data_IF_837976430051
#
_entry.id   IF_837976430051
#
_cell.length_a   1.000
_cell.length_b   1.000
_cell.length_c   1.000
_cell.angle_alpha   90.00
_cell.angle_beta   90.00
_cell.angle_gamma   90.00
#
_symmetry.space_group_name_H-M   'P 1'
#
loop_
_entity.id
_entity.type
_entity.pdbx_description
1 polymer ?
#
# COMPACT_ATOMS: atom_id res chain seq x y z
N UNK A 1 -35.97 -2.16 -49.74
CA UNK A 1 -37.52 -2.44 -48.80
C UNK A 1 -36.73 -2.82 -47.47
N UNK A 2 -36.70 -1.73 -46.63
CA UNK A 2 -36.55 -1.57 -45.30
C UNK A 2 -37.75 -2.11 -44.21
N UNK A 3 -37.13 -2.54 -43.32
CA UNK A 3 -37.88 -3.28 -42.58
C UNK A 3 -38.38 -2.44 -41.46
N UNK A 4 -39.45 -2.33 -40.86
CA UNK A 4 -40.05 -1.45 -40.12
C UNK A 4 -39.89 -1.69 -38.77
N UNK A 5 -39.53 -0.55 -37.91
CA UNK A 5 -39.32 -0.83 -36.27
C UNK A 5 -40.04 -1.11 -35.91
N UNK A 6 -40.52 -2.61 -35.08
CA UNK A 6 -41.26 -3.02 -33.87
C UNK A 6 -41.45 -2.04 -32.48
N UNK A 7 -42.32 -1.62 -32.65
CA UNK A 7 -42.44 -0.90 -30.89
C UNK A 7 -43.21 -1.54 -30.04
N UNK A 8 -41.80 -2.14 -29.28
CA UNK A 8 -42.74 -2.86 -28.17
C UNK A 8 -43.73 -2.41 -27.20
N UNK A 9 -44.62 -2.98 -27.31
CA UNK A 9 -45.67 -2.29 -26.84
C UNK A 9 -45.88 -2.78 -24.77
N UNK A 10 -45.11 -2.23 -24.01
CA UNK A 10 -45.30 -2.26 -22.69
C UNK A 10 -47.21 -2.52 -21.90
N UNK A 11 -46.92 -3.38 -21.88
CA UNK A 11 -48.47 -4.06 -20.93
C UNK A 11 -48.41 -3.55 -19.79
N UNK A 12 -50.03 -3.22 -19.30
CA UNK A 12 -50.46 -2.63 -18.18
C UNK A 12 -49.84 -3.24 -17.09
N UNK A 13 -49.61 -4.76 -17.29
CA UNK A 13 -48.97 -5.43 -16.19
C UNK A 13 -47.80 -5.19 -15.93
N UNK A 14 -46.45 -4.60 -16.79
CA UNK A 14 -45.24 -4.51 -16.93
C UNK A 14 -45.02 -2.58 -16.41
N UNK A 15 -46.30 -2.00 -16.52
CA UNK A 15 -46.15 -0.76 -15.58
C UNK A 15 -46.58 -0.62 -14.13
N UNK A 16 -47.51 -1.51 -14.00
CA UNK A 16 -47.46 -2.16 -12.45
C UNK A 16 -46.57 -2.61 -11.57
N UNK A 17 -45.94 -3.30 -12.38
CA UNK A 17 -44.55 -3.98 -11.76
C UNK A 17 -43.44 -2.64 -11.45
N UNK A 18 -43.24 -2.07 -12.88
CA UNK A 18 -42.06 -0.87 -12.52
C UNK A 18 -42.78 0.23 -11.50
N UNK A 19 -43.98 0.63 -11.31
CA UNK A 19 -44.34 1.51 -10.13
C UNK A 19 -44.02 1.28 -8.78
N UNK A 20 -44.18 -0.65 -8.32
CA UNK A 20 -44.00 -1.14 -7.32
C UNK A 20 -42.76 -1.31 -6.77
N UNK A 21 -42.24 -1.54 -7.95
CA UNK A 21 -40.58 -1.29 -8.07
C UNK A 21 -39.84 0.22 -7.43
N UNK A 22 -40.31 1.07 -8.42
CA UNK A 22 -39.97 2.41 -7.79
C UNK A 22 -40.30 2.74 -6.14
N UNK A 23 -41.50 2.38 -5.83
CA UNK A 23 -42.16 2.51 -4.63
C UNK A 23 -41.64 2.24 -3.56
N UNK A 24 -41.15 0.51 -3.92
CA UNK A 24 -39.96 0.24 -2.76
C UNK A 24 -38.86 0.41 -2.79
N UNK A 25 -38.08 1.45 -4.02
CA UNK A 25 -36.98 1.78 -4.41
C UNK A 25 -37.17 3.67 -3.32
N UNK A 26 -38.06 4.10 -3.31
CA UNK A 26 -38.21 5.29 -2.71
C UNK A 26 -38.84 5.02 -0.95
N UNK A 27 -39.23 3.90 -0.70
CA UNK A 27 -38.78 3.44 0.57
C UNK A 27 -38.04 3.30 1.14
N UNK A 28 -36.83 2.23 0.36
CA UNK A 28 -35.92 2.45 1.09
C UNK A 28 -34.93 3.94 1.01
N UNK A 29 -34.94 4.59 -0.16
CA UNK A 29 -34.17 5.82 -0.47
C UNK A 29 -35.04 6.80 1.58
N UNK A 30 -35.96 6.32 1.59
CA UNK A 30 -36.33 7.41 2.84
C UNK A 30 -36.40 6.64 4.18
N UNK A 31 -35.99 5.78 3.90
CA UNK A 31 -35.61 4.94 5.30
C UNK A 31 -34.03 5.16 5.42
N UNK A 32 -33.25 5.07 4.51
CA UNK A 32 -31.63 5.96 4.31
C UNK A 32 -31.64 7.44 4.81
N UNK A 33 -32.49 8.04 4.33
CA UNK A 33 -32.44 9.21 4.97
C UNK A 33 -33.08 9.51 6.01
N UNK A 34 -34.24 8.77 6.69
CA UNK A 34 -34.17 9.19 7.89
C UNK A 34 -33.17 8.98 8.79
N UNK A 35 -32.21 7.16 8.70
CA UNK A 35 -31.17 7.02 9.24
C UNK A 35 -30.11 7.72 9.13
N UNK A 36 -29.84 8.42 8.17
CA UNK A 36 -28.05 9.32 8.10
C UNK A 36 -28.52 10.47 9.16
N UNK A 37 -29.99 11.40 9.58
CA UNK A 37 -30.10 12.42 10.24
C UNK A 37 -30.17 11.72 11.90
N UNK A 38 -29.86 10.58 11.83
CA UNK A 38 -29.68 9.83 13.47
C UNK A 38 -28.67 9.64 13.83
N UNK A 39 -27.58 10.81 13.94
CA UNK A 39 -26.46 10.94 14.26
C UNK A 39 -26.76 9.60 16.15
N UNK A 40 -25.91 8.45 16.05
CA UNK A 40 -26.25 7.79 17.08
C UNK A 40 -25.18 8.35 18.17
N UNK A 41 -25.71 9.12 19.81
CA UNK A 41 -24.78 9.76 20.56
C UNK A 41 -23.89 8.84 21.12
N UNK A 42 -23.75 7.71 21.29
CA UNK A 42 -22.85 6.77 21.00
C UNK A 42 -21.43 7.15 20.33
N UNK A 43 -21.87 7.54 19.43
CA UNK A 43 -20.24 7.98 18.86
C UNK A 43 -19.78 9.42 18.95
N UNK A 44 -20.56 10.22 19.46
CA UNK A 44 -20.47 11.55 19.83
C UNK A 44 -20.08 11.43 21.54
N UNK A 45 -20.48 10.43 22.09
CA UNK A 45 -20.03 9.85 23.57
C UNK A 45 -18.95 9.34 23.40
N UNK A 46 -17.95 8.58 22.55
CA UNK A 46 -16.94 7.93 22.10
C UNK A 46 -16.13 9.77 21.80
N UNK A 47 -16.48 10.32 20.63
CA UNK A 47 -15.57 11.71 20.56
C UNK A 47 -15.20 12.23 21.37
N UNK A 48 -16.06 12.48 22.51
CA UNK A 48 -15.81 12.85 23.79
C UNK A 48 -15.16 12.36 25.04
N UNK A 49 -14.94 11.20 25.03
CA UNK A 49 -14.21 10.15 25.51
C UNK A 49 -12.75 9.65 25.21
N UNK A 50 -12.93 10.28 24.00
CA UNK A 50 -11.73 9.96 23.65
C UNK A 50 -10.60 10.80 23.32
N UNK A 51 -10.86 12.05 23.81
CA UNK A 51 -10.47 13.14 24.86
C UNK A 51 -9.80 12.74 26.41
N UNK A 52 -8.40 12.08 25.74
CA UNK A 52 -7.88 11.81 26.96
C UNK A 52 -6.13 11.09 26.79
N UNK A 53 -5.28 11.61 27.74
CA UNK A 53 -4.58 12.86 27.73
C UNK A 53 -3.55 12.99 26.64
N UNK A 54 -2.87 13.54 26.16
CA UNK A 54 -1.76 14.10 25.37
C UNK A 54 -0.77 13.10 25.67
N UNK A 55 -0.30 11.45 24.86
CA UNK A 55 0.39 11.25 24.04
C UNK A 55 1.50 11.80 23.62
N UNK A 56 2.70 11.99 24.52
CA UNK A 56 3.72 13.28 24.23
C UNK A 56 4.41 13.23 22.99
N UNK A 57 2.94 14.49 22.76
CA UNK A 57 3.50 14.64 20.65
C UNK A 57 5.07 14.81 20.67
N UNK A 58 5.76 14.50 20.20
CA UNK A 58 6.51 14.46 19.26
C UNK A 58 7.15 16.22 18.31
N UNK A 59 6.15 16.33 18.24
CA UNK A 59 5.75 18.07 17.74
C UNK A 59 4.26 18.23 17.04
N UNK A 60 3.86 19.49 16.58
CA UNK A 60 2.53 20.02 15.60
C UNK A 60 2.78 20.22 14.32
N UNK A 61 1.79 19.98 13.52
CA UNK A 61 2.18 19.92 12.10
C UNK A 61 2.39 21.26 11.84
N UNK A 62 1.63 22.69 12.14
CA UNK A 62 2.65 23.65 11.91
C UNK A 62 3.41 24.00 11.82
N UNK A 63 4.48 23.53 12.75
CA UNK A 63 5.89 23.77 13.08
C UNK A 63 6.44 23.50 11.93
N UNK A 64 6.11 22.91 11.20
CA UNK A 64 7.18 22.48 10.11
C UNK A 64 6.30 23.15 8.79
N UNK A 65 5.39 24.47 8.96
CA UNK A 65 5.06 25.28 7.50
C UNK A 65 6.34 26.49 7.53
N UNK A 66 6.63 26.65 6.14
CA UNK A 66 7.84 27.07 5.75
C UNK A 66 6.59 28.60 5.76
N UNK A 67 7.37 29.73 6.13
CA UNK A 67 6.95 31.49 5.76
C UNK A 67 6.47 31.22 4.24
N UNK A 68 5.11 31.73 4.63
CA UNK A 68 4.47 31.89 3.38
C UNK A 68 3.16 31.04 3.60
N UNK A 69 3.51 29.98 4.07
CA UNK A 69 1.99 29.10 4.58
C UNK A 69 1.27 29.05 6.09
N UNK A 70 0.05 28.79 5.90
CA UNK A 70 -0.78 28.96 7.71
C UNK A 70 -1.75 27.73 7.49
N UNK A 71 -1.87 28.02 8.68
CA UNK A 71 -3.26 26.79 8.97
C UNK A 71 -4.28 26.67 8.23
N UNK A 72 -5.01 26.09 7.68
CA UNK A 72 -6.08 26.59 7.16
C UNK A 72 -7.59 25.30 7.84
N UNK A 73 -6.81 24.42 8.38
CA UNK A 73 -8.02 24.04 9.78
C UNK A 73 -6.99 23.47 11.00
N UNK A 74 -7.98 23.54 11.80
CA UNK A 74 -7.57 22.50 13.01
C UNK A 74 -6.58 21.30 13.21
N UNK A 75 -6.09 20.62 13.76
CA UNK A 75 -5.18 19.35 13.62
C UNK A 75 -6.23 18.40 13.88
N UNK A 76 -6.75 17.12 13.23
CA UNK A 76 -7.43 16.27 13.14
C UNK A 76 -6.48 15.04 13.43
N UNK A 77 -7.30 14.01 14.14
CA UNK A 77 -6.39 12.81 14.34
C UNK A 77 -7.14 11.95 14.27
N UNK A 78 -6.41 10.57 13.60
CA UNK A 78 -7.41 9.31 13.68
C UNK A 78 -6.25 8.11 13.95
N UNK A 79 -7.93 7.21 14.72
CA UNK A 79 -7.17 5.77 15.01
C UNK A 79 -7.66 4.76 14.13
N UNK A 80 -7.19 3.31 14.77
CA UNK A 80 -7.37 2.11 13.97
C UNK A 80 -9.35 2.13 13.48
N UNK A 81 -9.84 2.58 14.34
CA UNK A 81 -11.51 2.66 14.84
C UNK A 81 -11.99 3.87 13.85
N UNK A 82 -11.24 5.12 13.96
CA UNK A 82 -11.76 6.07 12.91
C UNK A 82 -11.12 6.15 12.13
N UNK A 83 -10.20 6.06 11.30
CA UNK A 83 -9.22 6.37 10.19
C UNK A 83 -10.32 5.68 9.22
N UNK A 84 -11.62 5.07 8.97
CA UNK A 84 -11.89 4.35 7.58
C UNK A 84 -12.65 5.74 7.61
N UNK A 85 -12.93 6.41 8.10
CA UNK A 85 -13.78 7.73 7.88
C UNK A 85 -13.60 8.97 7.17
N UNK A 86 -12.31 8.99 7.56
CA UNK A 86 -11.07 10.35 7.12
C UNK A 86 -11.03 9.47 5.41
N UNK A 87 -10.48 8.08 5.06
CA UNK A 87 -10.08 7.63 4.02
C UNK A 87 -11.21 7.29 3.10
N UNK A 88 -12.57 7.26 3.63
CA UNK A 88 -13.57 6.66 2.36
C UNK A 88 -13.62 5.34 2.37
N UNK A 89 -13.24 4.67 3.64
CA UNK A 89 -13.11 3.29 3.38
C UNK A 89 -11.98 2.19 3.00
N UNK A 90 -10.95 3.11 2.83
CA UNK A 90 -9.46 3.09 1.87
C UNK A 90 -8.66 2.16 3.57
N UNK A 91 -8.82 1.87 4.02
CA UNK A 91 -8.06 1.84 5.75
C UNK A 91 -7.29 0.64 5.65
N UNK A 92 -8.01 -0.50 4.82
CA UNK A 92 -7.48 -1.53 5.07
C UNK A 92 -5.72 -2.21 4.24
N UNK A 93 -5.45 -1.37 3.41
CA UNK A 93 -3.64 -1.32 3.28
C UNK A 93 -2.92 -0.86 4.44
N UNK A 94 -3.58 0.07 5.37
CA UNK A 94 -3.09 0.62 6.40
C UNK A 94 -3.30 -0.53 7.67
N UNK A 95 -3.95 -0.89 7.93
CA UNK A 95 -4.54 -2.29 8.93
C UNK A 95 -2.99 -3.29 8.54
N UNK A 96 -3.07 -3.50 7.30
CA UNK A 96 -2.51 -4.88 6.79
C UNK A 96 -0.36 -4.56 6.83
N UNK A 97 -0.04 -3.02 6.99
CA UNK A 97 1.05 -2.55 7.43
C UNK A 97 0.67 -1.97 9.22
N UNK A 98 0.02 -2.49 9.89
CA UNK A 98 0.34 -2.00 11.50
C UNK A 98 -0.16 -0.60 11.71
N UNK A 99 -0.96 -0.28 11.00
CA UNK A 99 -1.22 0.96 11.44
C UNK A 99 -1.28 1.46 12.84
N UNK A 100 -0.98 2.84 13.34
CA UNK A 100 -1.37 3.12 14.53
C UNK A 100 -2.03 4.61 14.39
N UNK A 101 -1.88 5.38 13.84
CA UNK A 101 -2.32 6.70 13.86
C UNK A 101 -2.31 7.80 12.88
N UNK A 102 -3.79 8.38 12.17
CA UNK A 102 -3.02 9.58 11.33
C UNK A 102 -3.28 10.82 11.84
N UNK A 103 -1.99 11.75 11.61
CA UNK A 103 -2.62 13.27 11.94
C UNK A 103 -2.62 13.94 10.54
N UNK A 104 -3.35 14.67 10.43
CA UNK A 104 -3.89 15.65 9.13
C UNK A 104 -3.95 17.07 9.56
N UNK A 105 -3.89 18.19 9.03
CA UNK A 105 -3.84 19.52 8.89
C UNK A 105 -3.64 20.07 7.54
N UNK A 106 -5.20 21.10 7.17
CA UNK A 106 -4.73 21.16 6.11
C UNK A 106 -3.91 22.92 6.02
N UNK A 107 -3.09 23.02 5.25
CA UNK A 107 -2.26 24.68 4.52
C UNK A 107 -2.61 25.39 3.71
N UNK A 108 -2.56 26.57 3.75
CA UNK A 108 -3.13 27.09 2.88
C UNK A 108 -2.09 28.57 2.56
N UNK A 109 -1.87 28.59 1.32
CA UNK A 109 -0.61 29.59 0.95
C UNK A 109 -1.19 31.16 1.51
N UNK A 110 -0.52 31.79 2.00
CA UNK A 110 -0.88 33.09 2.80
C UNK A 110 -1.17 34.40 1.53
N UNK A 111 -0.19 34.08 0.03
CA UNK A 111 -0.55 35.03 -0.97
C UNK A 111 -1.81 34.58 -1.82
N UNK A 112 -2.71 33.28 -1.25
CA UNK A 112 -3.64 32.84 -2.23
C UNK A 112 -4.07 31.76 -1.67
N UNK A 113 -5.54 32.59 -1.19
CA UNK A 113 -6.59 31.12 -0.01
C UNK A 113 -7.17 30.69 -0.95
N UNK A 114 -7.35 30.46 -2.29
CA UNK A 114 -7.33 28.86 -3.23
C UNK A 114 -6.79 27.88 -3.17
N UNK A 115 -5.20 28.28 -2.71
CA UNK A 115 -4.25 26.89 -2.94
C UNK A 115 -3.80 26.63 -1.75
N UNK A 116 -4.49 25.57 -1.59
CA UNK A 116 -4.20 24.85 -0.31
C UNK A 116 -3.79 23.17 -0.22
N UNK A 117 -3.11 22.26 0.27
CA UNK A 117 -2.76 21.50 0.73
C UNK A 117 -3.35 20.75 1.95
N UNK A 118 -3.56 19.47 1.81
CA UNK A 118 -3.73 18.77 3.08
C UNK A 118 -2.89 17.43 3.47
N UNK A 119 -2.25 18.14 4.55
CA UNK A 119 -0.44 17.04 5.49
C UNK A 119 -1.40 15.85 6.07
N UNK A 120 -1.20 14.92 5.12
CA UNK A 120 -1.49 13.20 5.88
C UNK A 120 -0.02 12.48 6.96
N UNK A 121 0.14 12.38 7.86
CA UNK A 121 1.36 12.14 8.46
C UNK A 121 0.41 10.46 9.16
N UNK A 122 0.51 9.52 8.88
CA UNK A 122 0.63 7.88 8.99
C UNK A 122 2.03 7.58 9.75
N UNK A 123 1.45 7.08 11.21
CA UNK A 123 2.38 6.48 11.80
C UNK A 123 2.31 4.96 11.96
N UNK A 124 3.23 3.85 10.47
CA UNK A 124 2.59 2.99 10.64
C UNK A 124 3.40 1.84 11.79
N UNK A 125 3.83 2.52 12.93
CA UNK A 125 4.88 1.71 13.70
C UNK A 125 6.33 1.30 13.39
N UNK A 126 6.66 1.00 12.70
CA UNK A 126 7.96 0.50 11.79
C UNK A 126 7.88 1.09 10.59
N UNK A 127 9.95 1.72 10.19
CA UNK A 127 10.04 2.11 8.61
C UNK A 127 9.71 1.04 7.89
N UNK A 128 9.86 -0.50 8.13
CA UNK A 128 9.14 -1.42 7.05
C UNK A 128 7.74 -1.36 6.82
N UNK A 129 6.77 -1.11 7.18
CA UNK A 129 5.52 -1.24 7.71
C UNK A 129 4.88 0.34 6.52
N UNK A 130 6.11 1.34 7.01
CA UNK A 130 5.75 2.79 6.13
C UNK A 130 6.47 2.86 4.83
N UNK A 131 7.43 2.21 4.54
CA UNK A 131 7.90 1.62 3.38
C UNK A 131 6.70 0.90 2.61
N UNK A 132 5.87 -0.02 3.30
CA UNK A 132 5.05 -1.07 2.79
C UNK A 132 3.67 0.00 1.98
N UNK A 133 3.44 0.77 2.79
CA UNK A 133 2.02 1.65 2.43
C UNK A 133 2.79 2.11 1.06
N UNK A 134 4.06 2.98 1.37
CA UNK A 134 4.71 4.08 0.03
C UNK A 134 4.71 3.32 -1.05
N UNK A 135 5.05 2.04 -0.80
CA UNK A 135 5.47 1.17 -2.07
C UNK A 135 4.51 0.55 -2.92
N UNK A 136 3.48 0.07 -2.41
CA UNK A 136 1.96 -0.34 -2.67
C UNK A 136 1.16 1.11 -2.83
N UNK A 137 1.25 1.98 -2.37
CA UNK A 137 0.38 3.26 -2.76
C UNK A 137 1.48 3.54 -4.28
N UNK A 138 2.39 3.79 -4.60
CA UNK A 138 3.20 4.86 -5.37
C UNK A 138 2.33 4.47 -6.88
N UNK A 139 2.44 5.59 -7.16
CA UNK A 139 2.07 5.69 -8.60
C UNK A 139 2.79 6.19 -9.59
N UNK A 140 4.09 6.75 -9.15
CA UNK A 140 5.49 7.23 -10.16
C UNK A 140 6.38 7.26 -9.95
N UNK A 141 7.18 7.63 -10.63
CA UNK A 141 8.58 7.27 -10.54
C UNK A 141 9.45 7.84 -9.02
N UNK A 142 9.89 7.15 -8.73
CA UNK A 142 10.86 7.83 -7.84
C UNK A 142 11.44 8.82 -7.95
N UNK A 143 11.34 10.06 -6.76
CA UNK A 143 11.98 11.56 -7.03
C UNK A 143 14.04 11.55 -7.13
N UNK A 144 13.83 11.36 -8.36
CA UNK A 144 15.13 11.48 -8.33
C UNK A 144 16.02 13.05 -7.48
N UNK A 145 16.48 12.93 -6.75
CA UNK A 145 17.34 14.01 -5.40
C UNK A 145 16.24 14.11 -4.50
N UNK A 146 15.01 13.35 -4.28
CA UNK A 146 13.68 13.82 -3.32
C UNK A 146 14.74 13.82 -1.97
N UNK A 147 13.34 14.48 -0.98
CA UNK A 147 13.70 14.25 0.30
C UNK A 147 14.42 13.74 1.24
N UNK A 148 13.79 11.99 0.43
CA UNK A 148 14.09 10.76 1.00
C UNK A 148 14.26 9.76 -0.39
N UNK A 149 15.27 8.96 -0.42
CA UNK A 149 15.39 7.91 -1.53
C UNK A 149 13.74 7.16 -1.27
N UNK A 150 12.86 7.38 -0.56
CA UNK A 150 11.69 6.77 -1.01
C UNK A 150 10.21 7.90 -0.97
N UNK A 151 10.62 8.95 -1.61
CA UNK A 151 10.14 10.14 -2.24
C UNK A 151 9.38 10.18 -3.48
N UNK A 152 7.72 10.16 -4.40
CA UNK A 152 7.67 10.23 -5.49
C UNK A 152 6.82 11.37 -5.34
N UNK A 153 6.41 12.25 -6.49
CA UNK A 153 5.45 13.22 -6.77
C UNK A 153 4.38 13.13 -7.89
N UNK A 154 3.52 13.53 -7.65
CA UNK A 154 2.68 13.75 -8.60
C UNK A 154 2.27 15.25 -9.16
N UNK A 155 1.56 15.93 -9.91
CA UNK A 155 1.07 16.94 -10.17
C UNK A 155 0.98 17.91 -9.37
N UNK A 156 0.27 17.14 -8.21
CA UNK A 156 -0.61 18.01 -7.29
C UNK A 156 -0.28 17.47 -5.64
N UNK A 157 0.43 16.48 -6.23
CA UNK A 157 0.85 16.10 -4.52
C UNK A 157 2.60 15.23 -4.43
N UNK A 158 2.65 15.00 -2.77
CA UNK A 158 4.30 14.47 -2.90
C UNK A 158 4.20 13.91 -2.07
N UNK A 159 4.83 12.61 -1.87
CA UNK A 159 4.58 10.95 -1.12
C UNK A 159 5.84 11.06 -0.79
N UNK A 160 6.10 10.45 0.55
CA UNK A 160 7.23 9.73 0.94
C UNK A 160 7.22 8.43 1.85
N UNK A 161 7.82 8.05 2.39
CA UNK A 161 8.40 7.08 3.39
C UNK A 161 9.70 7.33 4.29
N UNK A 162 9.42 7.50 5.57
CA UNK A 162 10.61 8.08 6.34
C UNK A 162 10.27 7.90 7.60
N UNK A 163 11.26 7.03 8.23
CA UNK A 163 11.11 6.39 9.89
C UNK A 163 10.41 5.60 9.88
N UNK A 164 9.38 5.52 10.81
CA UNK A 164 7.70 5.05 10.98
C UNK A 164 6.76 5.49 10.31
N UNK A 165 6.93 6.56 9.70
CA UNK A 165 5.79 7.58 9.27
C UNK A 165 6.27 7.43 7.69
N UNK A 166 5.25 7.07 6.77
CA UNK A 166 4.47 7.70 5.60
C UNK A 166 3.53 9.17 5.66
N UNK A 167 4.21 9.78 4.47
CA UNK A 167 3.97 11.16 4.32
C UNK A 167 2.85 11.10 3.02
N UNK A 168 1.72 11.95 2.96
CA UNK A 168 1.13 12.44 2.26
C UNK A 168 0.69 13.82 2.18
N UNK A 169 1.00 14.73 0.70
CA UNK A 169 1.18 15.80 0.62
C UNK A 169 0.44 16.30 -0.60
N UNK A 170 -1.24 16.43 -0.17
CA UNK A 170 -2.18 16.75 -1.43
C UNK A 170 -2.61 17.76 -1.50
N UNK A 171 -2.19 18.75 -2.79
CA UNK A 171 -3.22 19.93 -2.66
C UNK A 171 -3.95 20.00 -3.36
N UNK A 172 -5.37 20.78 -3.36
CA UNK A 172 -6.51 20.83 -4.21
C UNK A 172 -6.67 20.98 -5.61
N UNK A 173 -5.45 21.18 -6.26
CA UNK A 173 -5.34 21.55 -7.35
C UNK A 173 -4.02 21.89 -8.00
N UNK A 174 -3.55 21.23 -9.30
CA UNK A 174 -1.91 21.27 -9.75
C UNK A 174 -1.47 22.68 -9.66
N UNK A 175 -0.74 23.10 -8.72
CA UNK A 175 0.53 24.16 -8.74
C UNK A 175 1.82 24.66 -8.29
N UNK A 176 2.52 24.85 -9.62
CA UNK A 176 4.11 24.98 -8.75
C UNK A 176 4.72 25.62 -7.57
N UNK A 177 3.48 26.84 -7.40
CA UNK A 177 3.96 27.56 -5.89
C UNK A 177 3.30 26.82 -4.22
N UNK A 178 2.27 25.61 -4.76
CA UNK A 178 1.56 25.00 -3.67
C UNK A 178 2.49 23.96 -3.74
N UNK A 179 3.23 23.02 -5.00
CA UNK A 179 3.91 21.96 -4.87
C UNK A 179 5.23 21.94 -4.04
N UNK A 180 6.14 23.41 -4.56
CA UNK A 180 7.07 24.24 -3.37
C UNK A 180 7.00 24.16 -2.12
N UNK A 181 6.25 24.96 -1.86
CA UNK A 181 5.80 24.77 -0.50
C UNK A 181 5.58 23.41 0.09
N UNK A 182 4.81 22.49 -0.40
CA UNK A 182 4.82 20.91 -0.12
C UNK A 182 6.08 20.54 0.11
N UNK A 183 7.04 21.03 -1.39
CA UNK A 183 8.58 20.58 -0.99
C UNK A 183 9.37 20.87 0.14
N UNK A 184 8.97 22.47 0.52
CA UNK A 184 9.77 22.86 1.79
C UNK A 184 9.24 22.31 3.12
N UNK A 185 7.87 21.87 3.02
CA UNK A 185 7.52 21.19 4.25
C UNK A 185 7.73 19.52 4.43
N UNK A 186 8.25 18.39 3.20
CA UNK A 186 8.47 17.50 3.12
C UNK A 186 9.91 17.25 3.57
N UNK A 187 10.70 18.17 3.21
CA UNK A 187 12.14 18.33 4.11
C UNK A 187 11.99 18.79 5.39
N UNK A 188 11.25 19.46 5.94
CA UNK A 188 11.08 20.05 7.35
C UNK A 188 10.72 18.91 7.98
N UNK A 189 9.74 18.15 7.35
CA UNK A 189 9.17 16.67 8.11
C UNK A 189 10.57 15.73 8.01
N UNK A 190 11.22 15.55 7.11
CA UNK A 190 12.36 14.48 7.27
C UNK A 190 13.63 15.20 7.81
N UNK A 191 13.65 16.38 8.08
CA UNK A 191 14.80 17.00 9.12
C UNK A 191 13.92 16.87 10.45
N UNK A 192 12.73 16.97 11.01
CA UNK A 192 12.13 17.09 12.17
C UNK A 192 12.27 15.25 12.57
N UNK A 193 12.16 15.06 11.72
CA UNK A 193 12.11 12.95 12.00
C UNK A 193 13.76 12.35 12.14
N UNK A 194 14.41 13.19 11.47
CA UNK A 194 15.91 13.07 12.10
C UNK A 194 16.64 11.75 10.91
N UNK A 195 17.52 11.35 11.66
CA UNK A 195 18.23 10.51 10.54
C UNK A 195 17.13 8.87 10.87
N UNK A 196 17.30 8.26 9.69
CA UNK A 196 16.74 7.12 9.51
C UNK A 196 17.47 5.75 9.10
N UNK A 197 16.98 4.96 9.79
CA UNK A 197 18.07 3.55 9.81
C UNK A 197 17.54 2.76 9.47
N UNK A 198 16.24 2.60 7.59
CA UNK A 198 15.83 1.81 7.10
C UNK A 198 16.65 0.60 7.25
N UNK A 199 16.34 -0.45 7.47
CA UNK A 199 17.82 -1.66 6.96
C UNK A 199 16.42 -2.46 6.12
N UNK A 200 16.19 -2.22 5.08
CA UNK A 200 15.59 -2.73 3.43
C UNK A 200 16.81 -3.57 2.81
N UNK A 201 17.50 -4.43 3.60
CA UNK A 201 18.53 -5.14 2.68
C UNK A 201 17.93 -5.76 1.94
N UNK A 202 17.06 -6.57 2.11
CA UNK A 202 16.43 -7.82 0.76
C UNK A 202 16.45 -6.73 -0.47
N UNK A 203 15.77 -5.34 0.39
CA UNK A 203 15.98 -4.64 -1.33
C UNK A 203 16.69 -4.80 -2.79
N UNK A 204 18.28 -4.84 -1.61
CA UNK A 204 19.85 -5.28 -2.68
C UNK A 204 19.97 -6.75 -3.60
N UNK A 205 18.78 -7.69 -2.78
CA UNK A 205 19.10 -8.98 -2.90
C UNK A 205 18.48 -9.84 -4.68
N UNK A 206 17.33 -8.50 -5.12
CA UNK A 206 16.69 -8.56 -6.09
C UNK A 206 17.80 -8.44 -7.52
N UNK A 207 18.19 -8.90 -8.24
CA UNK A 207 18.98 -8.52 -9.53
C UNK A 207 18.35 -7.52 -10.74
N UNK A 208 19.47 -6.73 -11.14
CA UNK A 208 19.16 -5.53 -11.77
C UNK A 208 18.42 -6.03 -13.39
N UNK A 209 19.28 -6.94 -13.80
CA UNK A 209 18.96 -7.51 -15.16
C UNK A 209 16.86 -8.31 -15.13
N UNK A 210 16.87 -7.37 -16.34
CA UNK A 210 15.17 -7.65 -16.74
C UNK A 210 14.19 -7.15 -15.61
N UNK A 211 14.90 -6.29 -14.48
CA UNK A 211 14.17 -6.01 -13.49
C UNK A 211 13.12 -4.69 -13.97
N UNK A 212 11.85 -4.38 -13.27
CA UNK A 212 11.33 -3.09 -14.06
C UNK A 212 11.92 -2.11 -13.12
N UNK A 213 12.14 -1.01 -13.68
CA UNK A 213 12.93 0.14 -12.89
C UNK A 213 11.66 0.51 -11.52
N UNK A 214 11.83 1.10 -10.23
CA UNK A 214 11.22 1.44 -9.53
C UNK A 214 10.30 -0.13 -8.62
N UNK A 215 10.03 -1.00 -9.17
CA UNK A 215 8.99 -2.17 -9.34
C UNK A 215 9.38 -2.63 -7.67
N UNK A 216 10.33 -2.63 -6.88
CA UNK A 216 10.51 -3.06 -5.88
C UNK A 216 9.21 -2.23 -4.34
N UNK A 217 9.10 -3.71 -3.88
CA UNK A 217 7.41 -3.39 -2.90
C UNK A 217 7.84 -4.05 -1.85
N UNK A 218 7.02 -4.05 -0.85
CA UNK A 218 6.91 -4.37 0.10
C UNK A 218 5.32 -5.07 0.45
N UNK A 219 5.43 -6.21 1.00
CA UNK A 219 3.91 -6.55 1.05
C UNK A 219 3.91 -6.62 2.31
N UNK A 220 3.07 -6.30 3.48
CA UNK A 220 3.23 -6.31 4.88
C UNK A 220 2.57 -7.52 5.57
N UNK A 221 1.54 -7.93 5.01
CA UNK A 221 0.46 -8.76 5.53
C UNK A 221 0.05 -9.89 4.12
N UNK A 222 0.09 -11.08 4.35
CA UNK A 222 -0.87 -12.04 3.30
C UNK A 222 -0.07 -11.65 2.12
N UNK A 223 1.03 -11.90 1.79
CA UNK A 223 1.22 -11.81 0.33
C UNK A 223 0.42 -13.10 -0.74
N UNK A 224 0.16 -12.56 -1.84
CA UNK A 224 0.10 -13.46 -2.83
C UNK A 224 -1.51 -14.39 -2.09
N UNK A 225 -2.04 -13.80 -1.12
CA UNK A 225 -3.50 -14.50 -0.53
C UNK A 225 -2.86 -15.79 0.70
N UNK A 226 -1.98 -15.86 0.70
CA UNK A 226 -1.15 -16.32 1.92
C UNK A 226 -0.89 -16.39 3.24
N UNK A 227 -2.11 -16.32 3.75
CA UNK A 227 -2.00 -16.12 5.15
C UNK A 227 -1.09 -16.72 6.09
N UNK A 228 -0.73 -14.99 6.64
CA UNK A 228 0.59 -15.00 7.78
C UNK A 228 2.00 -15.34 6.43
N UNK A 229 2.12 -15.17 5.32
CA UNK A 229 2.92 -14.71 4.14
C UNK A 229 3.21 -13.28 4.30
N UNK A 230 3.78 -12.57 5.43
CA UNK A 230 3.85 -11.21 5.87
C UNK A 230 5.28 -10.99 5.59
N UNK A 231 5.64 -9.58 5.41
CA UNK A 231 6.86 -8.70 5.01
C UNK A 231 7.61 -9.64 4.08
N UNK A 232 7.38 -9.24 3.04
CA UNK A 232 7.48 -9.90 1.98
C UNK A 232 7.96 -8.66 0.41
N UNK A 233 9.21 -9.22 0.39
CA UNK A 233 9.93 -7.86 -0.70
C UNK A 233 9.72 -8.24 -1.79
N UNK A 234 8.83 -7.88 -2.64
CA UNK A 234 8.60 -8.42 -4.24
C UNK A 234 9.68 -7.39 -5.27
N UNK A 235 9.95 -7.51 -5.94
CA UNK A 235 9.98 -6.98 -7.49
C UNK A 235 9.71 -7.57 -8.97
N UNK A 236 8.90 -6.94 -9.49
CA UNK A 236 8.54 -7.08 -11.11
C UNK A 236 9.81 -7.44 -11.94
N UNK A 237 9.82 -8.38 -12.98
CA UNK A 237 10.85 -8.19 -13.92
C UNK A 237 9.88 -8.76 -15.01
N UNK A 238 10.67 -8.61 -16.22
CA UNK A 238 9.86 -8.75 -17.93
C UNK A 238 11.39 -9.61 -18.11
N UNK A 239 10.80 -10.67 -18.15
CA UNK A 239 11.52 -11.62 -19.64
C UNK A 239 11.33 -12.13 -20.71
N UNK A 240 11.49 -11.52 -22.07
CA UNK A 240 10.99 -12.36 -23.18
C UNK A 240 9.57 -11.46 -23.44
N UNK A 241 9.18 -10.71 -22.60
CA UNK A 241 7.19 -10.01 -22.64
C UNK A 241 6.64 -10.78 -21.86
N UNK A 242 6.98 -11.22 -20.97
CA UNK A 242 6.14 -12.04 -19.93
C UNK A 242 6.77 -11.28 -18.84
N UNK A 243 5.87 -11.06 -18.02
CA UNK A 243 5.76 -10.66 -16.59
C UNK A 243 6.23 -11.66 -15.48
N UNK A 244 6.65 -11.08 -14.62
CA UNK A 244 7.05 -12.41 -13.40
C UNK A 244 7.36 -11.66 -11.96
N UNK A 245 7.15 -12.05 -11.07
CA UNK A 245 7.56 -11.69 -9.53
C UNK A 245 8.66 -12.19 -9.18
N UNK A 246 9.84 -11.51 -8.18
CA UNK A 246 10.31 -12.41 -6.94
C UNK A 246 10.31 -11.78 -6.16
N UNK A 247 9.94 -12.51 -4.97
CA UNK A 247 10.10 -12.48 -3.67
C UNK A 247 10.95 -12.90 -2.65
N UNK A 248 11.14 -12.20 -1.86
CA UNK A 248 12.64 -12.62 -0.81
C UNK A 248 11.89 -11.74 0.50
N UNK A 249 11.42 -13.28 1.86
CA UNK A 249 11.36 -12.38 2.84
C UNK A 249 12.06 -12.82 4.19
N UNK A 250 12.90 -12.19 4.92
CA UNK A 250 13.01 -12.73 6.20
C UNK A 250 12.65 -12.95 7.13
N UNK A 251 12.95 -14.43 8.16
CA UNK A 251 12.49 -15.03 9.58
C UNK A 251 13.70 -14.75 10.37
N UNK A 252 12.88 -14.75 11.66
CA UNK A 252 13.46 -14.66 12.96
C UNK A 252 14.66 -16.01 13.01
N UNK A 253 14.11 -17.33 12.67
CA UNK A 253 15.53 -18.10 12.22
C UNK A 253 15.05 -19.10 11.03
N UNK A 254 16.06 -19.59 10.98
CA UNK A 254 15.96 -20.91 9.63
C UNK A 254 15.27 -22.06 9.83
N UNK A 255 14.62 -21.80 11.06
CA UNK A 255 13.62 -22.85 11.25
C UNK A 255 11.89 -22.68 11.13
N UNK A 256 12.23 -21.30 10.89
CA UNK A 256 10.64 -20.30 10.81
C UNK A 256 11.03 -20.11 9.23
N UNK A 257 11.88 -19.96 8.46
CA UNK A 257 12.14 -19.87 7.32
C UNK A 257 11.73 -20.83 6.33
N UNK A 258 12.30 -22.20 6.98
CA UNK A 258 11.47 -23.42 6.29
C UNK A 258 10.18 -23.82 6.73
N UNK A 259 9.54 -23.54 7.71
CA UNK A 259 8.11 -23.56 8.04
C UNK A 259 7.84 -23.01 7.17
N UNK A 260 7.90 -21.22 6.88
CA UNK A 260 7.31 -20.30 5.93
C UNK A 260 7.14 -20.91 4.39
N UNK A 261 8.64 -21.20 3.80
CA UNK A 261 8.61 -21.85 2.50
C UNK A 261 7.90 -23.18 2.16
N UNK A 262 7.88 -23.93 3.50
CA UNK A 262 6.63 -25.32 3.10
C UNK A 262 5.63 -24.73 3.36
N UNK A 263 5.00 -23.69 4.28
CA UNK A 263 3.30 -23.27 3.81
C UNK A 263 3.21 -22.85 2.52
N UNK A 264 4.31 -21.63 1.56
CA UNK A 264 3.98 -21.11 0.69
C UNK A 264 3.97 -22.45 -0.50
N UNK A 265 4.61 -23.27 -0.27
CA UNK A 265 4.40 -24.45 -1.14
C UNK A 265 3.08 -25.37 -1.22
N UNK A 266 2.93 -25.62 0.07
CA UNK A 266 1.83 -26.80 0.53
C UNK A 266 0.57 -25.46 0.34
N UNK A 267 0.33 -23.93 0.54
CA UNK A 267 -0.68 -23.28 0.05
C UNK A 267 -0.97 -24.13 -1.76
N UNK A 268 0.12 -23.74 -3.10
CA UNK A 268 -0.37 -24.15 -4.40
C UNK A 268 -0.74 -24.87 -4.43
N UNK A 269 -0.04 -26.34 -4.00
CA UNK A 269 -0.56 -27.11 -4.01
C UNK A 269 -1.70 -27.87 -3.76
N UNK A 270 -2.53 -27.14 -2.11
CA UNK A 270 -3.73 -27.29 -2.15
C UNK A 270 -5.01 -26.79 -2.59
N UNK A 271 -4.43 -25.45 -4.01
CA UNK A 271 -5.03 -24.69 -4.53
C UNK A 271 -5.25 -25.39 -6.00
N UNK A 272 -4.50 -26.75 -6.08
CA UNK A 272 -4.55 -27.30 -7.52
C UNK A 272 -3.29 -27.24 -8.19
N UNK A 273 -1.86 -26.76 -7.47
CA UNK A 273 -0.81 -26.74 -8.20
C UNK A 273 -0.42 -28.34 -7.97
N UNK A 274 0.88 -28.46 -9.42
CA UNK A 274 1.29 -29.37 -9.22
C UNK A 274 2.26 -29.75 -9.11
N UNK A 275 3.88 -30.43 -8.55
CA UNK A 275 4.72 -30.29 -7.93
C UNK A 275 5.54 -30.91 -9.40
N UNK A 276 6.14 -30.15 -9.64
CA UNK A 276 7.52 -30.68 -11.01
C UNK A 276 8.74 -30.95 -10.61
N UNK A 277 9.74 -31.54 -11.02
CA UNK A 277 10.85 -31.89 -11.02
C UNK A 277 11.73 -30.67 -11.01
N UNK A 278 12.61 -30.65 -9.71
CA UNK A 278 13.75 -29.42 -9.35
C UNK A 278 14.58 -29.80 -8.77
N UNK A 279 15.70 -28.70 -8.33
CA UNK A 279 16.58 -28.85 -7.70
C UNK A 279 16.45 -29.42 -6.44
N UNK A 280 17.30 -29.85 -5.50
CA UNK A 280 17.11 -30.33 -4.47
C UNK A 280 16.89 -29.50 -3.12
N UNK A 281 15.90 -29.47 -2.14
CA UNK A 281 15.59 -28.57 -1.27
C UNK A 281 14.44 -27.12 -2.39
N UNK A 282 14.41 -27.36 -3.58
CA UNK A 282 13.38 -26.26 -4.00
C UNK A 282 11.92 -26.70 -4.59
N UNK A 283 11.42 -26.27 -4.33
CA UNK A 283 9.84 -26.66 -4.78
C UNK A 283 9.53 -25.63 -5.98
N UNK A 284 9.08 -26.64 -7.05
CA UNK A 284 8.93 -26.08 -8.39
C UNK A 284 7.39 -26.45 -9.05
N UNK A 285 6.55 -25.42 -9.02
CA UNK A 285 4.83 -26.28 -8.89
C UNK A 285 4.26 -25.18 -9.83
N UNK A 286 3.96 -25.89 -10.63
CA UNK A 286 3.01 -25.74 -12.07
C UNK A 286 1.49 -24.95 -11.50
N UNK A 287 1.22 -23.98 -11.69
CA UNK A 287 -0.35 -23.80 -11.26
C UNK A 287 -1.05 -22.48 -12.49
N UNK A 288 -1.74 -22.85 -12.47
CA UNK A 288 -2.68 -21.64 -13.53
C UNK A 288 -1.89 -21.35 -15.12
N UNK A 289 -1.41 -22.33 -15.29
CA UNK A 289 -0.44 -21.85 -16.77
C UNK A 289 0.74 -21.04 -16.58
N UNK A 290 1.53 -20.77 -14.99
CA UNK A 290 2.32 -20.50 -14.61
C UNK A 290 3.04 -21.74 -13.55
N UNK A 291 4.45 -20.82 -13.32
CA UNK A 291 5.55 -21.68 -12.61
C UNK A 291 5.82 -20.68 -11.09
N UNK A 292 5.16 -21.66 -9.73
CA UNK A 292 5.80 -20.99 -8.71
C UNK A 292 7.12 -21.33 -8.26
N UNK A 293 8.42 -20.66 -7.90
CA UNK A 293 9.22 -21.70 -6.70
C UNK A 293 9.68 -21.03 -5.92
N UNK A 294 9.80 -21.80 -4.53
CA UNK A 294 10.22 -21.51 -3.60
C UNK A 294 11.13 -22.81 -2.94
N UNK A 295 12.09 -21.67 -2.05
CA UNK A 295 12.67 -22.56 -1.20
C UNK A 295 13.09 -21.54 0.11
N UNK A 296 14.22 -21.91 1.08
CA UNK A 296 14.81 -21.59 2.32
C UNK A 296 16.26 -21.76 1.71
N UNK A 297 16.88 -20.61 1.96
CA UNK A 297 18.00 -20.39 2.35
C UNK A 297 18.44 -19.50 3.87
N UNK A 298 19.21 -20.35 5.03
CA UNK A 298 19.55 -19.60 6.15
C UNK A 298 17.94 -18.98 7.10
N UNK A 299 17.92 -18.06 7.25
CA UNK A 299 16.85 -17.23 7.58
C UNK A 299 15.84 -16.60 6.98
N UNK A 300 16.40 -16.90 5.28
CA UNK A 300 15.15 -16.20 4.21
C UNK A 300 14.12 -16.97 3.09
N UNK A 301 13.82 -17.00 3.01
CA UNK A 301 12.85 -17.40 2.06
C UNK A 301 12.83 -16.55 0.86
N UNK A 302 12.75 -17.57 -0.67
CA UNK A 302 13.20 -16.87 -1.34
C UNK A 302 12.28 -17.71 -2.84
N UNK A 303 11.96 -16.71 -3.30
CA UNK A 303 11.14 -17.39 -4.82
C UNK A 303 10.24 -16.32 -5.92
N UNK A 304 10.06 -17.42 -6.60
CA UNK A 304 9.40 -16.42 -7.73
C UNK A 304 7.55 -16.70 -7.93
N UNK A 305 6.91 -15.66 -8.42
CA UNK A 305 5.61 -15.89 -8.55
C UNK A 305 5.32 -15.54 -10.16
N UNK A 306 4.40 -16.46 -10.24
CA UNK A 306 3.60 -16.15 -11.83
C UNK A 306 5.01 -16.30 -12.95
N UNK A 307 6.03 -16.82 -13.07
CA UNK A 307 6.90 -17.20 -14.23
C UNK A 307 6.00 -17.93 -15.38
N UNK A 308 6.44 -17.53 -16.60
CA UNK A 308 5.98 -18.12 -17.91
C UNK A 308 6.68 -19.98 -17.85
N UNK A 309 7.74 -20.19 -17.28
CA UNK A 309 8.51 -21.51 -17.38
C UNK A 309 9.42 -21.55 -16.79
N UNK A 310 9.75 -22.78 -15.85
CA UNK A 310 10.51 -23.32 -14.90
C UNK A 310 11.90 -22.82 -15.26
N UNK A 311 12.67 -22.91 -15.58
CA UNK A 311 13.74 -22.66 -16.65
C UNK A 311 14.29 -21.00 -16.19
N UNK A 312 13.29 -20.08 -16.42
CA UNK A 312 12.91 -19.16 -16.08
C UNK A 312 13.00 -18.31 -14.72
N UNK A 313 11.75 -19.18 -13.74
CA UNK A 313 11.90 -19.22 -12.43
C UNK A 313 12.94 -19.39 -11.21
N UNK A 314 13.69 -20.49 -11.96
CA UNK A 314 14.76 -20.98 -11.47
C UNK A 314 16.02 -20.04 -11.62
N UNK A 315 16.55 -19.60 -12.98
CA UNK A 315 17.39 -19.16 -13.41
C UNK A 315 17.72 -17.42 -11.98
N UNK A 316 16.17 -16.99 -11.93
CA UNK A 316 16.01 -15.53 -11.29
C UNK A 316 16.19 -16.02 -10.04
N UNK A 317 15.55 -17.19 -9.62
CA UNK A 317 15.13 -17.65 -7.43
C UNK A 317 17.08 -17.49 -7.48
N UNK A 318 17.94 -18.26 -8.34
CA UNK A 318 19.67 -18.67 -8.44
C UNK A 318 20.32 -17.38 -7.62
N UNK A 319 20.00 -16.71 -8.86
CA UNK A 319 20.78 -15.16 -9.15
C UNK A 319 20.68 -14.51 -7.38
N UNK A 320 19.11 -14.64 -7.05
CA UNK A 320 18.76 -14.30 -5.72
C UNK A 320 20.07 -14.93 -4.50
N UNK A 321 20.09 -16.05 -4.98
CA UNK A 321 20.35 -17.02 -3.76
C UNK A 321 22.17 -16.93 -3.96
N UNK A 322 22.48 -16.60 -4.84
CA UNK A 322 24.06 -16.07 -5.32
C UNK A 322 24.22 -14.48 -4.43
N UNK A 323 23.37 -13.63 -4.87
CA UNK A 323 23.43 -12.26 -4.29
C UNK A 323 23.44 -12.53 -2.20
N UNK A 324 22.70 -13.23 -1.82
CA UNK A 324 22.34 -13.56 -0.33
C UNK A 324 23.77 -14.29 0.02
N UNK A 325 24.51 -15.03 -0.82
CA UNK A 325 25.82 -15.57 -0.33
C UNK A 325 26.51 -14.63 0.05
N UNK A 326 26.76 -13.56 -1.38
CA UNK A 326 27.94 -12.53 -1.56
C UNK A 326 27.84 -11.37 -0.17
N UNK A 327 26.70 -11.40 -0.50
CA UNK A 327 25.95 -10.33 1.16
C UNK A 327 26.39 -11.08 2.23
N UNK A 328 26.01 -11.81 2.40
CA UNK A 328 26.11 -12.70 4.11
C UNK A 328 27.57 -12.76 4.73
N UNK A 329 28.61 -12.61 3.50
CA UNK A 329 30.03 -12.70 3.63
C UNK A 329 30.63 -11.61 4.89
N UNK A 330 29.91 -10.56 4.18
CA UNK A 330 31.04 -9.55 4.78
C UNK A 330 30.07 -8.60 5.64
N UNK A 331 29.21 -9.77 6.95
CA UNK A 331 28.20 -9.64 7.79
C UNK A 331 29.02 -10.00 9.17
N UNK A 332 30.36 -10.93 9.55
CA UNK A 332 30.15 -11.75 10.81
C UNK A 332 31.02 -10.54 11.76
#
# INVERSE_FOLDING_TARGET
MTPASEKVTVTRKERWVGFGVLVVLAAIALGIYAIQFRFNPAVTARQVLSESPTATESFALEDLAPAGMQPFSPPERFDPDTLSDKINGKAELYFSASFRSLRTQRFVLAADSSLWFEMFVYDMGTARDAFSVFSMQRRGDLEEGGPTQFAYATPNGRFLAHGRYYLELIGAEASDSLMKAAGDMATAFVNRIGADAVNLTEMVLFPEDGRVPGSRSLVASDAFGITGFSQVFTAQYQQNGTGLSAYVTRRESAAAARSTAETVRDFYLEYGGTSLDGPEGVAVIDILDTIEVVFYQGRYVIGVHEAPDSETALALAEQIRKRLQEVGDDGS
#
